data_IF_555986864942
#
_entry.id   IF_555986864942
#
_cell.length_a   1.000
_cell.length_b   1.000
_cell.length_c   1.000
_cell.angle_alpha   90.00
_cell.angle_beta   90.00
_cell.angle_gamma   90.00
#
_symmetry.space_group_name_H-M   'P 1'
#
loop_
_entity.id
_entity.type
_entity.pdbx_description
1 polymer ?
#
# COMPACT_ATOMS: atom_id res chain seq x y z
N UNK A 1 11.78 -17.39 44.90
CA UNK A 1 10.97 -17.48 42.74
C UNK A 1 10.87 -16.05 42.83
N UNK A 2 11.12 -15.95 41.82
CA UNK A 2 10.86 -14.53 41.14
C UNK A 2 9.38 -14.31 40.78
N UNK A 3 8.72 -13.20 41.43
CA UNK A 3 7.19 -13.27 40.98
C UNK A 3 6.58 -13.62 39.78
N UNK A 4 5.46 -14.27 39.55
CA UNK A 4 4.43 -14.76 38.01
C UNK A 4 4.28 -12.71 37.32
N UNK A 5 4.98 -13.30 36.41
CA UNK A 5 4.70 -11.74 35.40
C UNK A 5 3.05 -11.58 35.07
N UNK A 6 3.20 -9.77 35.31
CA UNK A 6 1.51 -10.23 35.19
C UNK A 6 0.62 -10.58 34.05
N UNK A 7 -0.23 -11.71 33.81
CA UNK A 7 -1.16 -12.32 32.42
C UNK A 7 -1.49 -10.86 31.51
N UNK A 8 -1.34 -11.10 30.62
CA UNK A 8 -1.41 -9.35 29.37
C UNK A 8 -2.87 -9.82 29.93
N UNK A 9 -3.19 -8.44 30.26
CA UNK A 9 -4.90 -8.35 30.57
C UNK A 9 -5.85 -8.16 28.96
N UNK A 10 -6.45 -8.82 29.12
CA UNK A 10 -7.60 -9.01 28.00
C UNK A 10 -7.68 -7.35 27.58
N UNK A 11 -6.86 -6.54 27.46
CA UNK A 11 -7.23 -5.47 26.68
C UNK A 11 -7.35 -5.50 25.32
N UNK A 12 -8.40 -4.91 24.49
CA UNK A 12 -8.96 -4.94 22.95
C UNK A 12 -7.24 -4.42 22.46
N UNK A 13 -7.03 -4.97 21.07
CA UNK A 13 -6.01 -5.21 19.91
C UNK A 13 -5.59 -4.00 20.10
N UNK A 14 -3.98 -3.48 20.73
CA UNK A 14 -3.76 -2.46 20.15
C UNK A 14 -3.32 -2.22 18.44
N UNK A 15 -3.05 -0.78 18.46
CA UNK A 15 -2.90 -1.01 17.33
C UNK A 15 -1.51 -1.30 16.72
N UNK A 16 -0.67 -1.97 15.59
CA UNK A 16 -0.35 -2.59 15.14
C UNK A 16 1.16 -1.53 15.31
N UNK A 17 2.19 -2.28 16.12
CA UNK A 17 3.59 -1.55 15.58
C UNK A 17 4.57 -1.47 14.58
N UNK A 18 4.41 -0.01 14.06
CA UNK A 18 4.50 -0.30 12.35
C UNK A 18 6.10 -0.73 11.88
N UNK A 19 7.06 -0.63 13.01
CA UNK A 19 8.66 -1.45 12.95
C UNK A 19 8.29 -2.72 12.58
N UNK A 20 7.06 -3.55 13.19
CA UNK A 20 6.97 -4.92 13.22
C UNK A 20 6.06 -5.22 11.54
N UNK A 21 5.38 -4.15 11.06
CA UNK A 21 4.85 -4.31 9.63
C UNK A 21 6.03 -4.71 8.73
N UNK A 22 5.42 -5.69 8.22
CA UNK A 22 6.16 -5.78 6.92
C UNK A 22 5.26 -5.50 5.56
N UNK A 23 5.30 -4.41 4.76
CA UNK A 23 4.87 -4.13 3.71
C UNK A 23 5.49 -5.19 2.23
N UNK A 24 4.57 -5.03 1.22
CA UNK A 24 4.76 -6.07 0.25
C UNK A 24 3.88 -5.22 -0.75
N UNK A 25 4.29 -5.01 -2.32
CA UNK A 25 3.58 -4.48 -3.18
C UNK A 25 3.79 -5.67 -4.42
N UNK A 26 3.02 -5.88 -5.07
CA UNK A 26 3.15 -7.15 -6.00
C UNK A 26 2.42 -6.39 -7.72
N UNK A 27 2.42 -7.23 -8.32
CA UNK A 27 1.82 -6.38 -10.20
C UNK A 27 2.72 -6.84 -11.04
N UNK A 28 2.46 -6.18 -12.16
CA UNK A 28 2.89 -6.63 -13.09
C UNK A 28 4.07 -5.79 -13.22
N UNK A 29 5.05 -6.23 -13.67
CA UNK A 29 6.29 -5.21 -14.04
C UNK A 29 6.15 -4.96 -15.46
N UNK A 30 5.55 -5.25 -16.69
CA UNK A 30 5.15 -4.87 -17.47
C UNK A 30 3.23 -4.33 -17.86
N UNK A 31 3.64 -2.74 -18.02
CA UNK A 31 1.95 -2.14 -18.15
C UNK A 31 2.18 -1.56 -19.47
N UNK A 32 1.23 -1.51 -20.19
CA UNK A 32 0.42 -0.60 -20.96
C UNK A 32 -0.15 0.52 -20.56
N UNK A 33 0.09 1.52 -21.23
CA UNK A 33 -0.44 2.89 -21.18
C UNK A 33 -2.03 2.31 -21.56
N UNK A 34 -2.94 3.07 -20.92
CA UNK A 34 -4.20 3.56 -20.93
C UNK A 34 -5.17 1.88 -20.43
N UNK A 35 -4.14 0.86 -20.22
CA UNK A 35 -4.62 -0.76 -19.74
C UNK A 35 -5.12 -0.81 -17.79
N UNK A 36 -5.85 -1.00 -17.48
CA UNK A 36 -5.90 -1.15 -16.01
C UNK A 36 -5.12 -1.82 -15.92
N UNK A 37 -4.28 -1.85 -14.78
CA UNK A 37 -3.34 -2.88 -13.83
C UNK A 37 -3.49 -2.48 -12.72
N UNK A 38 -3.88 -4.18 -12.45
CA UNK A 38 -4.09 -3.96 -10.58
C UNK A 38 -2.95 -4.74 -9.66
N UNK A 39 -2.59 -3.68 -8.66
CA UNK A 39 -1.12 -3.94 -7.59
C UNK A 39 -2.21 -4.38 -6.55
N UNK A 40 -1.38 -5.61 -6.06
CA UNK A 40 -1.52 -6.33 -5.11
C UNK A 40 -0.83 -5.92 -3.76
N UNK A 41 -1.25 -5.16 -2.62
CA UNK A 41 -0.76 -4.55 -1.92
C UNK A 41 -1.03 -5.70 -0.70
N UNK A 42 -0.18 -6.25 0.01
CA UNK A 42 -0.01 -6.86 1.39
C UNK A 42 1.07 -6.44 2.78
N UNK A 43 -0.01 -6.60 3.43
CA UNK A 43 0.89 -5.93 4.66
C UNK A 43 0.96 -7.54 5.76
N UNK A 44 1.96 -7.53 6.43
CA UNK A 44 2.41 -8.83 7.47
C UNK A 44 2.23 -8.31 8.34
N UNK A 45 2.03 -9.06 9.63
CA UNK A 45 2.54 -8.62 11.02
C UNK A 45 3.02 -9.25 11.49
N UNK A 46 4.47 -8.90 11.30
CA UNK A 46 5.90 -9.31 11.89
C UNK A 46 5.91 -9.52 13.56
N UNK A 47 5.40 -8.53 14.80
CA UNK A 47 5.48 -8.50 15.79
C UNK A 47 4.98 -9.64 16.79
N UNK A 48 4.75 -10.56 16.06
CA UNK A 48 4.09 -11.97 17.03
C UNK A 48 3.38 -11.88 18.19
N UNK A 49 2.26 -10.84 17.56
CA UNK A 49 0.80 -10.40 18.76
C UNK A 49 0.02 -10.05 18.13
N UNK A 50 -1.46 -10.37 18.48
CA UNK A 50 -2.89 -10.09 17.75
C UNK A 50 -2.57 -8.04 17.66
N UNK A 51 -2.95 -7.45 16.62
CA UNK A 51 -2.37 -6.11 16.77
C UNK A 51 -3.63 -5.57 15.94
N UNK A 52 -4.59 -4.12 15.68
CA UNK A 52 -5.40 -3.55 14.97
C UNK A 52 -4.49 -2.55 14.04
N UNK A 53 -5.32 -3.48 12.62
CA UNK A 53 -4.26 -2.23 11.69
C UNK A 53 -5.89 -1.79 10.70
N UNK A 54 -5.32 -0.75 10.63
CA UNK A 54 -6.80 0.40 9.59
C UNK A 54 -5.68 1.24 8.29
N UNK A 55 -6.42 0.74 7.64
CA UNK A 55 -5.98 1.17 5.95
C UNK A 55 -6.44 1.83 5.92
N UNK A 56 -6.41 3.22 5.45
CA UNK A 56 -7.13 4.29 5.04
C UNK A 56 -6.49 4.91 4.20
N UNK A 57 -6.70 6.18 2.90
CA UNK A 57 -5.91 7.39 2.61
C UNK A 57 -5.10 8.06 3.46
N UNK A 58 -5.82 8.30 4.82
CA UNK A 58 -4.57 8.63 5.88
C UNK A 58 -3.07 7.83 6.15
N UNK A 59 -3.54 6.53 5.90
CA UNK A 59 -2.24 5.65 6.29
C UNK A 59 -1.76 4.88 5.50
N UNK A 60 -2.02 4.43 4.14
CA UNK A 60 -1.91 4.31 2.64
C UNK A 60 -1.84 5.06 2.09
N UNK A 61 -0.87 5.27 1.13
CA UNK A 61 -0.45 6.09 -0.27
C UNK A 61 0.51 4.92 -1.37
N UNK A 62 -0.40 4.98 -2.24
CA UNK A 62 0.17 4.17 -3.51
C UNK A 62 0.92 6.05 -4.36
N UNK A 63 2.05 5.69 -4.60
CA UNK A 63 2.98 6.74 -5.49
C UNK A 63 2.95 6.08 -7.00
N UNK A 64 2.85 6.26 -8.10
CA UNK A 64 3.68 5.77 -9.22
C UNK A 64 4.51 7.05 -9.64
N UNK A 65 5.40 7.11 -10.46
CA UNK A 65 6.94 7.80 -10.26
C UNK A 65 7.09 7.18 -11.71
N UNK A 66 7.93 8.07 -13.07
CA UNK A 66 8.28 8.04 -13.75
C UNK A 66 9.35 8.99 -13.91
N UNK A 67 10.92 8.59 -13.04
CA UNK A 67 11.84 9.27 -12.92
C UNK A 67 11.61 10.32 -11.93
N UNK A 68 11.44 11.54 -12.36
CA UNK A 68 11.53 12.23 -11.20
C UNK A 68 9.84 13.17 -11.07
N UNK A 69 9.17 12.42 -11.91
CA UNK A 69 7.60 12.94 -12.36
C UNK A 69 7.00 11.69 -11.74
N UNK A 70 5.90 12.71 -11.01
CA UNK A 70 4.89 11.54 -9.88
C UNK A 70 3.96 12.12 -11.03
N UNK A 71 3.64 10.62 -11.59
CA UNK A 71 2.48 10.24 -12.63
C UNK A 71 1.24 10.39 -11.76
N UNK A 72 0.91 9.15 -10.69
CA UNK A 72 -0.58 8.90 -10.13
C UNK A 72 -0.23 8.75 -8.65
N UNK A 73 -1.29 8.73 -7.78
CA UNK A 73 -1.30 8.86 -6.74
C UNK A 73 -2.46 8.31 -6.00
N UNK A 74 -2.63 7.37 -5.32
CA UNK A 74 -4.39 7.18 -4.82
C UNK A 74 -4.91 8.24 -4.04
N UNK A 75 -4.01 8.93 -3.19
CA UNK A 75 -4.63 10.19 -2.56
C UNK A 75 -5.00 11.16 -3.74
N UNK A 76 -4.57 11.31 -4.96
CA UNK A 76 -4.95 12.07 -6.01
C UNK A 76 -6.25 11.39 -7.01
N UNK A 77 -6.88 10.25 -6.63
CA UNK A 77 -8.20 9.65 -6.76
C UNK A 77 -8.39 8.36 -5.82
N UNK A 78 -9.13 8.96 -4.63
CA UNK A 78 -9.56 8.05 -3.25
C UNK A 78 -11.18 7.61 -4.13
N UNK A 79 -11.25 7.51 -5.35
CA UNK A 79 -12.29 6.58 -5.72
C UNK A 79 -11.61 4.98 -5.44
N UNK A 80 -12.28 4.10 -5.04
CA UNK A 80 -12.00 2.71 -4.67
C UNK A 80 -11.37 1.84 -3.80
N UNK A 81 -10.76 3.02 -2.89
CA UNK A 81 -10.24 1.91 -1.35
C UNK A 81 -10.75 2.39 -0.24
N UNK A 82 -11.76 1.45 -0.22
CA UNK A 82 -12.39 1.21 1.11
C UNK A 82 -11.71 0.73 1.84
N UNK A 83 -11.94 1.82 3.06
CA UNK A 83 -11.13 1.62 4.55
C UNK A 83 -11.06 -0.01 5.10
N UNK A 84 -9.81 -0.35 5.38
CA UNK A 84 -9.80 -1.22 6.01
C UNK A 84 -9.41 -1.80 7.06
N UNK A 85 -10.56 -1.91 8.17
CA UNK A 85 -10.10 -2.41 9.87
C UNK A 85 -10.03 -3.71 10.03
N UNK A 86 -8.80 -4.21 9.93
CA UNK A 86 -8.73 -6.33 10.42
C UNK A 86 -8.29 -5.93 11.74
N UNK A 87 -8.02 -6.87 12.74
CA UNK A 87 -7.22 -7.55 13.04
C UNK A 87 -6.43 -8.61 12.53
N UNK A 88 -5.26 -8.07 12.62
CA UNK A 88 -3.94 -8.97 12.17
C UNK A 88 -3.29 -9.98 13.69
N UNK A 89 -3.36 -10.65 13.54
CA UNK A 89 -2.83 -12.47 13.74
C UNK A 89 -1.27 -12.20 13.47
N UNK A 90 -0.32 -13.16 14.59
CA UNK A 90 0.49 -12.67 14.09
C UNK A 90 0.77 -13.73 12.99
N UNK A 91 1.64 -13.43 11.90
CA UNK A 91 2.00 -13.91 11.14
C UNK A 91 1.02 -13.84 10.10
N UNK A 92 0.14 -12.94 10.21
CA UNK A 92 -1.25 -13.10 9.25
C UNK A 92 -0.74 -11.59 8.22
N UNK A 93 -1.39 -11.54 7.08
CA UNK A 93 -1.15 -10.83 6.15
C UNK A 93 -2.70 -10.04 5.70
N UNK A 94 -3.09 -8.70 5.56
CA UNK A 94 -3.83 -7.91 4.92
C UNK A 94 -3.30 -7.61 3.63
N UNK A 95 -4.37 -8.31 2.54
CA UNK A 95 -3.56 -8.01 1.34
C UNK A 95 -5.09 -7.29 0.52
N UNK A 96 -5.28 -6.80 -0.46
CA UNK A 96 -6.47 -6.24 -1.46
C UNK A 96 -5.39 -5.65 -2.49
N UNK A 97 -6.14 -5.38 -3.59
CA UNK A 97 -6.21 -5.15 -4.83
C UNK A 97 -6.21 -3.42 -5.38
N UNK A 98 -5.13 -2.95 -5.63
CA UNK A 98 -5.31 -1.70 -6.21
C UNK A 98 -5.39 -1.56 -7.41
N UNK A 99 -6.28 -1.31 -7.76
CA UNK A 99 -6.46 -1.20 -9.66
C UNK A 99 -5.93 0.16 -9.65
N UNK A 100 -5.17 0.48 -10.81
CA UNK A 100 -4.82 1.53 -11.46
C UNK A 100 -4.96 1.65 -13.19
N UNK A 101 -5.28 2.71 -13.11
CA UNK A 101 -6.10 2.88 -14.96
C UNK A 101 -4.62 2.81 -15.92
N UNK A 102 -3.54 2.85 -15.37
CA UNK A 102 -2.08 2.82 -16.11
C UNK A 102 -2.17 4.82 -17.05
N UNK A 103 -2.91 5.63 -16.27
CA UNK A 103 -3.33 6.57 -16.65
C UNK A 103 -2.54 8.02 -15.72
N UNK A 104 -2.22 8.63 -16.28
CA UNK A 104 -1.50 10.32 -15.23
C UNK A 104 -2.40 10.67 -14.29
N UNK A 105 -3.05 10.60 -13.47
CA UNK A 105 -3.44 11.19 -12.64
C UNK A 105 -2.83 12.95 -11.96
N UNK A 106 -4.30 13.70 -12.48
CA UNK A 106 -3.66 15.41 -12.50
C UNK A 106 -4.67 16.35 -11.37
N UNK A 107 -4.54 15.42 -9.91
CA UNK A 107 -5.78 16.04 -8.84
C UNK A 107 -6.55 16.06 -8.94
N UNK A 108 -7.89 15.82 -8.33
CA UNK A 108 -8.78 15.58 -8.02
C UNK A 108 -9.06 14.41 -8.40
N UNK A 109 -8.85 13.41 -9.00
CA UNK A 109 -9.47 12.66 -9.95
C UNK A 109 -9.81 12.58 -11.26
N UNK A 110 -8.89 13.82 -12.07
CA UNK A 110 -8.81 14.36 -13.05
C UNK A 110 -8.21 13.37 -13.84
N UNK A 111 -8.93 12.47 -14.94
CA UNK A 111 -7.64 11.80 -16.16
C UNK A 111 -6.95 12.83 -17.19
N UNK A 112 -5.64 12.71 -16.45
CA UNK A 112 -4.67 13.29 -17.42
C UNK A 112 -4.93 12.53 -18.98
N UNK A 113 -5.10 13.85 -19.64
CA UNK A 113 -5.59 13.72 -21.19
C UNK A 113 -4.20 13.38 -21.93
N UNK A 114 -2.67 13.60 -21.02
CA UNK A 114 -1.54 13.22 -21.49
C UNK A 114 -0.63 11.89 -21.60
N UNK A 115 -0.88 11.43 -22.52
CA UNK A 115 -0.34 10.12 -22.96
C UNK A 115 0.89 9.63 -21.44
N UNK A 116 0.81 8.91 -21.35
CA UNK A 116 1.90 7.98 -20.22
C UNK A 116 2.80 7.75 -21.08
N UNK A 117 4.30 8.27 -21.70
CA UNK A 117 5.40 7.76 -22.52
C UNK A 117 5.52 6.57 -22.01
N UNK A 118 6.14 5.53 -22.75
CA UNK A 118 7.20 5.07 -22.55
C UNK A 118 8.11 4.49 -21.85
N UNK A 119 8.59 3.81 -20.63
CA UNK A 119 9.71 4.38 -20.12
C UNK A 119 9.48 3.30 -19.02
N UNK A 120 10.70 3.59 -17.58
CA UNK A 120 10.28 2.89 -16.27
C UNK A 120 9.63 3.75 -15.49
N UNK A 121 8.88 2.79 -14.61
CA UNK A 121 7.57 3.38 -13.57
C UNK A 121 7.71 2.75 -12.51
N UNK A 122 7.95 3.48 -11.28
CA UNK A 122 7.99 2.55 -9.70
C UNK A 122 6.80 2.97 -8.78
N UNK A 123 6.12 1.98 -8.44
CA UNK A 123 5.13 2.01 -7.26
C UNK A 123 5.32 2.21 -6.31
N UNK A 124 5.29 3.08 -5.63
CA UNK A 124 5.90 3.05 -4.54
C UNK A 124 4.96 3.10 -3.50
N UNK A 125 4.70 2.03 -2.23
CA UNK A 125 3.64 1.71 -1.72
C UNK A 125 4.27 2.10 -0.22
N UNK A 126 3.39 3.14 0.26
CA UNK A 126 4.20 3.48 1.78
C UNK A 126 2.63 3.38 2.63
N UNK A 127 2.84 2.93 3.87
CA UNK A 127 2.39 2.48 5.21
C UNK A 127 2.77 3.34 6.30
N UNK A 128 1.90 4.31 6.75
CA UNK A 128 2.38 5.11 7.96
C UNK A 128 3.14 4.20 9.27
N UNK A 129 4.15 4.78 8.79
CA UNK A 129 5.01 3.78 9.94
C UNK A 129 5.81 2.86 9.56
N UNK A 130 5.59 1.92 8.69
CA UNK A 130 5.64 1.01 7.98
C UNK A 130 7.26 1.25 6.93
N UNK A 131 7.93 0.48 6.30
CA UNK A 131 8.79 0.72 5.25
C UNK A 131 8.01 0.67 3.91
N UNK A 132 8.25 2.06 3.29
CA UNK A 132 7.82 1.69 2.16
C UNK A 132 8.77 0.96 1.13
N UNK A 133 7.66 0.23 0.02
CA UNK A 133 8.22 -0.66 -0.86
C UNK A 133 8.24 0.03 -2.03
N UNK A 134 9.32 -0.32 -3.26
CA UNK A 134 8.89 -0.37 -4.49
C UNK A 134 9.08 -1.05 -5.39
N UNK A 135 8.11 -0.87 -6.30
CA UNK A 135 7.68 -2.18 -7.20
C UNK A 135 8.11 -1.16 -8.83
N UNK A 136 9.70 -1.94 -9.30
CA UNK A 136 10.28 -1.17 -10.61
C UNK A 136 9.14 -1.57 -12.21
N UNK A 137 8.72 -1.13 -13.04
CA UNK A 137 7.71 -1.61 -14.22
C UNK A 137 8.38 -0.84 -15.27
N UNK A 138 7.99 -1.30 -16.29
CA UNK A 138 8.58 -0.87 -17.24
C UNK A 138 6.83 -1.04 -18.15
N UNK A 139 6.98 0.64 -18.42
CA UNK A 139 5.72 0.74 -19.50
C UNK A 139 6.14 1.18 -20.89
N UNK A 140 4.83 -0.01 -21.33
CA UNK A 140 5.14 -0.34 -23.01
C UNK A 140 4.23 0.94 -23.81
N UNK A 141 4.72 1.81 -24.23
CA UNK A 141 3.81 2.48 -25.46
C UNK A 141 2.90 1.76 -26.73
#
# INVERSE_FOLDING_TARGET
MPPPAPAPTTGEPEWCDPAGLRVAVDGPRQVTAHVPTSFRVSIVNGTGRRCRLEVTERTFELKVYSGTDRIWSTLDCVIGMPPKKVLLDPDRDLSWQQEWLSNRSVGQCRKGSEPMNSGTYVATAQVQGARPVQLVMQLQG
#
